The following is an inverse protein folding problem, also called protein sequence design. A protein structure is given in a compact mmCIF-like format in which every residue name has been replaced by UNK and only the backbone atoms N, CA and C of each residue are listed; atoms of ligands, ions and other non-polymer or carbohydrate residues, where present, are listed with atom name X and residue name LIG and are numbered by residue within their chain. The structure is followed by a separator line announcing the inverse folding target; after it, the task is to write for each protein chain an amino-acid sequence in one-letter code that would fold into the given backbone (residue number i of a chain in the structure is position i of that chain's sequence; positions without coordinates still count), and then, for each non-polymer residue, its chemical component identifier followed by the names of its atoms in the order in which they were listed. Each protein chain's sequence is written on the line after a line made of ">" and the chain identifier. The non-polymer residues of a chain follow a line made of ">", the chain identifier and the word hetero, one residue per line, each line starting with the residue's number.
data_IF_878713439345
#
_entry.id   IF_878713439345
#
_cell.length_a   1.000
_cell.length_b   1.000
_cell.length_c   1.000
_cell.angle_alpha   90.00
_cell.angle_beta   90.00
_cell.angle_gamma   90.00
#
_symmetry.space_group_name_H-M   'P 1'
#
loop_
_entity.id
_entity.type
_entity.pdbx_description
1 polymer ?
#
# COMPACT_ATOMS: atom_id res chain seq x y z
N UNK A 1 63.38 53.57 20.61
CA UNK A 1 64.46 54.28 19.70
C UNK A 1 64.41 55.72 18.79
N UNK A 2 65.14 56.80 19.23
CA UNK A 2 65.08 58.51 18.54
C UNK A 2 66.12 58.06 17.71
N UNK A 3 65.64 59.10 16.60
CA UNK A 3 66.23 59.94 15.51
C UNK A 3 65.64 60.18 13.98
N UNK A 4 65.18 61.11 13.89
CA UNK A 4 65.70 62.59 12.86
C UNK A 4 67.00 61.84 12.21
N UNK A 5 66.48 62.64 10.83
CA UNK A 5 66.70 63.69 9.89
C UNK A 5 67.70 63.24 9.33
N UNK A 6 68.35 63.90 7.85
CA UNK A 6 67.67 65.37 7.62
C UNK A 6 68.48 65.10 5.88
N UNK A 7 67.86 66.49 5.39
CA UNK A 7 69.10 66.53 3.94
C UNK A 7 68.64 65.67 2.79
N UNK A 8 67.89 66.61 2.21
CA UNK A 8 68.57 67.19 0.67
C UNK A 8 68.38 66.51 -0.47
N UNK A 9 67.74 67.33 -1.69
CA UNK A 9 67.80 67.75 -2.90
C UNK A 9 66.28 68.33 -3.74
N UNK A 10 66.66 69.57 -3.94
CA UNK A 10 65.82 69.76 -5.23
C UNK A 10 64.56 70.24 -4.97
N UNK A 11 63.74 70.93 -4.88
CA UNK A 11 62.70 71.87 -5.20
C UNK A 11 62.50 71.86 -6.83
N UNK A 12 62.19 71.02 -7.27
CA UNK A 12 61.58 70.84 -8.60
C UNK A 12 60.47 71.72 -8.61
N UNK A 13 60.56 72.62 -9.15
CA UNK A 13 59.10 73.22 -9.11
C UNK A 13 57.92 72.66 -10.28
N UNK A 14 56.57 72.58 -9.79
CA UNK A 14 55.74 71.34 -10.44
C UNK A 14 55.87 72.06 -11.99
N UNK A 15 56.42 70.87 -12.96
CA UNK A 15 56.50 71.08 -13.78
C UNK A 15 54.98 71.21 -14.84
N UNK A 16 55.04 72.43 -15.12
CA UNK A 16 53.62 73.16 -16.05
C UNK A 16 53.73 71.50 -17.09
N UNK A 17 52.37 71.21 -16.88
CA UNK A 17 51.86 70.20 -18.03
C UNK A 17 52.28 70.89 -19.60
N UNK A 18 53.01 70.45 -19.85
CA UNK A 18 53.68 70.51 -21.34
C UNK A 18 52.97 69.35 -22.18
N UNK A 19 51.29 69.18 -22.33
CA UNK A 19 50.79 67.95 -22.93
C UNK A 19 51.19 68.01 -24.49
N UNK A 20 52.09 67.01 -25.20
CA UNK A 20 52.36 66.60 -26.63
C UNK A 20 53.79 66.02 -26.21
N UNK A 21 54.03 65.96 -27.49
CA UNK A 21 55.62 65.49 -27.59
C UNK A 21 56.59 66.00 -27.03
N UNK A 22 56.60 67.20 -27.04
CA UNK A 22 57.46 67.98 -26.22
C UNK A 22 57.93 66.92 -24.48
N UNK A 23 56.69 66.18 -23.76
CA UNK A 23 56.73 65.10 -22.91
C UNK A 23 57.49 64.17 -22.93
N UNK A 24 56.88 63.74 -24.28
CA UNK A 24 58.10 62.83 -24.36
C UNK A 24 59.48 62.72 -24.80
N UNK A 25 59.64 63.43 -25.34
CA UNK A 25 61.17 64.54 -25.90
C UNK A 25 61.97 64.44 -24.46
N UNK A 26 61.49 65.24 -23.47
CA UNK A 26 62.07 65.09 -22.01
C UNK A 26 61.83 63.75 -21.14
N UNK A 27 60.99 62.83 -21.41
CA UNK A 27 61.06 62.08 -20.76
C UNK A 27 62.33 60.98 -21.29
N UNK A 28 62.32 60.99 -23.15
CA UNK A 28 63.99 60.42 -23.96
C UNK A 28 65.12 60.76 -23.28
N UNK A 29 64.99 62.30 -23.37
CA UNK A 29 66.03 63.10 -22.42
C UNK A 29 66.40 62.74 -20.87
N UNK A 30 65.42 62.30 -19.74
CA UNK A 30 65.87 62.08 -19.20
C UNK A 30 66.34 60.25 -19.02
N UNK A 31 65.91 59.76 -19.75
CA UNK A 31 65.94 58.38 -20.19
C UNK A 31 67.71 58.24 -21.26
N UNK A 32 68.16 59.51 -21.00
CA UNK A 32 69.54 59.36 -21.41
C UNK A 32 69.42 59.06 -23.44
N UNK A 33 68.59 59.67 -24.15
CA UNK A 33 69.01 59.27 -25.40
C UNK A 33 69.01 61.01 -26.12
N UNK A 34 69.97 61.20 -27.09
CA UNK A 34 70.13 62.36 -27.76
C UNK A 34 69.42 62.69 -28.64
N UNK A 35 68.87 63.57 -28.72
CA UNK A 35 67.88 64.50 -29.17
C UNK A 35 68.46 65.35 -30.22
N UNK A 36 68.42 65.28 -31.66
CA UNK A 36 69.14 65.53 -32.92
C UNK A 36 68.21 66.99 -33.08
N UNK A 37 69.03 67.95 -33.32
CA UNK A 37 68.61 69.38 -33.55
C UNK A 37 67.64 69.77 -34.73
N UNK A 38 66.75 70.08 -34.49
CA UNK A 38 65.48 70.09 -35.58
C UNK A 38 66.14 71.30 -36.85
N UNK A 39 66.53 70.54 -38.25
CA UNK A 39 66.80 71.21 -39.29
C UNK A 39 65.68 71.78 -40.24
N UNK A 40 65.26 72.83 -40.03
CA UNK A 40 63.98 73.36 -40.74
C UNK A 40 64.65 73.08 -42.52
N UNK A 41 64.57 71.90 -43.19
CA UNK A 41 65.05 71.55 -44.70
C UNK A 41 63.83 70.53 -45.08
N UNK A 42 62.61 71.37 -45.03
CA UNK A 42 61.72 71.12 -45.77
C UNK A 42 61.86 70.93 -47.14
N UNK A 43 60.87 70.38 -48.17
CA UNK A 43 60.87 70.36 -49.80
C UNK A 43 62.15 69.67 -50.31
N UNK A 44 62.68 67.73 -50.05
CA UNK A 44 63.08 67.14 -51.59
C UNK A 44 62.92 65.88 -51.91
N UNK A 45 62.24 65.30 -50.89
CA UNK A 45 62.21 63.77 -51.12
C UNK A 45 60.69 63.22 -50.81
N UNK A 46 59.74 63.45 -50.35
CA UNK A 46 58.36 63.40 -49.77
C UNK A 46 56.90 63.16 -50.78
N UNK A 47 57.47 62.39 -51.70
CA UNK A 47 56.49 62.24 -52.54
C UNK A 47 56.17 61.22 -53.22
N UNK A 48 56.76 59.78 -52.92
CA UNK A 48 56.30 58.43 -53.85
C UNK A 48 56.52 57.12 -52.73
N UNK A 49 56.95 56.85 -51.58
CA UNK A 49 56.80 55.71 -50.95
C UNK A 49 56.20 55.99 -49.20
N UNK A 50 55.37 56.65 -48.85
CA UNK A 50 55.00 57.22 -47.52
C UNK A 50 53.45 56.58 -47.25
N UNK A 51 52.56 56.87 -48.33
CA UNK A 51 51.24 56.70 -48.16
C UNK A 51 50.80 55.24 -47.54
N UNK A 52 51.21 54.51 -48.39
CA UNK A 52 50.56 52.95 -47.87
C UNK A 52 51.02 52.48 -46.64
N UNK A 53 52.15 52.64 -46.32
CA UNK A 53 52.77 52.53 -44.55
C UNK A 53 52.26 52.97 -43.66
N UNK A 54 51.68 54.79 -43.90
CA UNK A 54 50.94 55.16 -42.91
C UNK A 54 49.83 55.00 -42.91
N UNK A 55 49.68 54.24 -44.42
CA UNK A 55 47.82 54.31 -44.12
C UNK A 55 47.66 53.01 -43.39
N UNK A 56 48.68 51.79 -43.49
CA UNK A 56 48.45 50.90 -42.52
C UNK A 56 48.93 50.59 -41.10
N UNK A 57 49.77 51.96 -40.95
CA UNK A 57 50.06 51.92 -39.35
C UNK A 57 48.46 52.22 -39.00
N UNK A 58 47.62 53.98 -38.97
CA UNK A 58 46.53 53.92 -38.82
C UNK A 58 45.55 52.87 -38.71
N UNK A 59 45.70 51.72 -39.92
CA UNK A 59 44.51 50.40 -39.89
C UNK A 59 44.77 49.72 -38.57
N UNK A 60 46.08 49.84 -38.53
CA UNK A 60 46.94 48.55 -37.13
C UNK A 60 45.81 49.12 -35.97
N UNK A 61 46.38 50.61 -36.15
CA UNK A 61 46.11 51.52 -34.46
C UNK A 61 44.60 51.28 -34.45
N UNK A 62 43.71 51.45 -35.24
CA UNK A 62 42.64 51.32 -34.99
C UNK A 62 41.60 49.88 -34.82
N UNK A 63 42.71 48.83 -34.99
CA UNK A 63 42.53 47.43 -34.95
C UNK A 63 42.89 46.97 -33.67
N UNK A 64 44.00 47.87 -32.87
CA UNK A 64 44.40 47.61 -31.81
C UNK A 64 43.40 48.18 -30.90
N UNK A 65 42.80 49.43 -31.31
CA UNK A 65 41.91 50.08 -30.19
C UNK A 65 40.84 49.48 -30.25
N UNK A 66 40.35 48.64 -31.44
CA UNK A 66 39.15 48.06 -31.11
C UNK A 66 39.54 47.25 -30.33
N UNK A 67 40.38 45.84 -30.40
CA UNK A 67 40.84 44.91 -30.30
C UNK A 67 40.63 44.96 -28.48
N UNK A 68 41.43 46.59 -27.86
CA UNK A 68 41.59 46.93 -26.30
C UNK A 68 40.39 47.25 -25.78
N UNK A 69 39.48 47.47 -26.93
CA UNK A 69 37.71 47.84 -26.03
C UNK A 69 37.11 46.60 -25.88
N UNK A 70 37.37 45.57 -26.88
CA UNK A 70 36.37 43.88 -27.15
C UNK A 70 37.16 43.32 -25.11
N UNK A 71 39.00 43.55 -24.93
CA UNK A 71 39.05 43.06 -24.30
C UNK A 71 38.56 43.70 -22.53
N UNK A 72 38.12 44.90 -22.66
CA UNK A 72 37.41 45.94 -21.65
C UNK A 72 36.23 45.39 -21.43
N UNK A 73 35.50 44.89 -22.65
CA UNK A 73 34.29 44.56 -22.28
C UNK A 73 33.91 42.97 -21.95
N UNK A 74 34.98 42.22 -22.42
CA UNK A 74 35.18 40.93 -22.25
C UNK A 74 35.76 41.11 -20.39
N UNK A 75 36.77 41.82 -20.08
CA UNK A 75 36.80 41.84 -18.40
C UNK A 75 35.76 42.22 -17.94
N UNK A 76 35.02 43.35 -18.10
CA UNK A 76 33.68 43.33 -17.81
C UNK A 76 32.51 42.26 -17.21
N UNK A 77 32.31 41.86 -18.79
CA UNK A 77 31.78 40.77 -18.16
C UNK A 77 31.85 39.12 -17.44
N UNK A 78 33.26 39.22 -17.50
CA UNK A 78 33.90 37.92 -16.96
C UNK A 78 33.61 38.29 -15.41
N UNK A 79 33.99 39.60 -14.91
CA UNK A 79 33.63 40.30 -13.49
C UNK A 79 32.27 40.29 -13.28
N UNK A 80 31.66 40.20 -14.02
CA UNK A 80 29.72 40.44 -13.95
C UNK A 80 29.45 39.23 -13.33
N UNK A 81 30.17 37.99 -14.20
CA UNK A 81 29.84 36.32 -14.63
C UNK A 81 30.52 35.64 -13.05
N UNK A 82 31.49 36.71 -12.46
CA UNK A 82 32.03 35.94 -11.24
C UNK A 82 31.43 36.49 -10.21
N UNK A 83 30.57 37.56 -10.29
CA UNK A 83 30.00 38.43 -9.13
C UNK A 83 28.66 38.01 -8.65
N UNK A 84 27.99 37.63 -10.11
CA UNK A 84 26.48 36.64 -10.37
C UNK A 84 26.73 35.00 -9.53
N UNK A 85 27.77 34.52 -9.76
CA UNK A 85 28.64 33.24 -9.57
C UNK A 85 28.19 33.30 -7.84
N UNK A 86 29.13 34.15 -7.12
CA UNK A 86 29.50 34.76 -5.77
C UNK A 86 28.00 34.98 -5.12
N UNK A 87 27.33 35.64 -5.66
CA UNK A 87 25.99 35.88 -4.75
C UNK A 87 24.78 35.11 -5.52
N UNK A 88 24.91 34.02 -6.26
CA UNK A 88 23.82 32.95 -6.64
C UNK A 88 22.70 32.74 -5.90
N UNK A 89 23.58 32.08 -4.98
CA UNK A 89 22.67 31.31 -3.86
C UNK A 89 21.73 31.96 -3.06
N UNK A 90 22.21 33.57 -3.33
CA UNK A 90 20.54 34.34 -2.54
C UNK A 90 20.27 35.33 -3.44
N UNK A 91 20.52 35.46 -4.92
CA UNK A 91 19.99 36.18 -5.76
C UNK A 91 18.93 35.47 -6.92
N UNK A 92 19.11 33.90 -7.12
CA UNK A 92 18.87 33.12 -7.75
C UNK A 92 17.59 32.55 -7.62
N UNK A 93 16.25 32.58 -8.09
CA UNK A 93 14.79 32.34 -7.81
C UNK A 93 15.00 30.69 -7.74
N UNK A 94 15.77 30.17 -8.22
CA UNK A 94 16.06 28.46 -8.09
C UNK A 94 16.64 28.20 -6.99
N UNK A 95 17.31 28.41 -6.62
CA UNK A 95 18.24 28.87 -4.98
C UNK A 95 17.27 28.96 -4.10
N UNK A 96 16.64 30.21 -4.40
CA UNK A 96 15.76 30.49 -2.86
C UNK A 96 14.03 29.89 -2.93
N UNK A 97 13.97 29.57 -4.14
CA UNK A 97 12.91 28.26 -4.30
C UNK A 97 13.20 26.85 -3.27
N UNK A 98 14.58 26.40 -3.92
CA UNK A 98 15.06 25.13 -2.78
C UNK A 98 15.12 25.37 -1.54
N UNK A 99 15.72 26.37 -0.72
CA UNK A 99 15.46 26.30 0.12
C UNK A 99 14.11 26.80 0.85
N UNK A 100 13.04 27.54 0.51
CA UNK A 100 11.95 27.37 0.81
C UNK A 100 11.37 26.59 0.96
N UNK A 101 11.54 25.00 0.00
CA UNK A 101 11.20 23.56 -0.43
C UNK A 101 11.80 23.27 0.95
N UNK A 102 12.69 23.22 1.00
CA UNK A 102 13.78 23.07 2.25
C UNK A 102 13.03 23.08 3.81
N UNK A 103 12.65 24.18 4.02
CA UNK A 103 11.79 25.06 4.65
C UNK A 103 10.30 24.37 5.21
N UNK A 104 9.79 24.33 4.07
CA UNK A 104 8.54 23.79 4.27
C UNK A 104 8.45 22.04 4.17
N UNK A 105 9.30 21.70 4.06
CA UNK A 105 9.53 20.38 4.53
C UNK A 105 9.86 20.11 5.83
N UNK A 106 10.79 20.70 6.45
CA UNK A 106 11.36 20.72 7.95
C UNK A 106 10.03 21.33 8.65
N UNK A 107 9.42 22.43 8.03
CA UNK A 107 8.18 23.11 8.80
C UNK A 107 6.93 21.54 8.61
N UNK A 108 6.72 21.17 7.79
CA UNK A 108 5.74 19.97 8.01
C UNK A 108 6.24 18.70 9.03
N UNK A 109 7.05 18.42 9.11
CA UNK A 109 7.91 17.39 9.66
C UNK A 109 7.89 17.95 11.34
N UNK A 110 8.27 19.27 11.59
CA UNK A 110 7.59 20.13 12.61
C UNK A 110 6.39 20.16 13.30
N UNK A 111 5.67 20.00 12.56
CA UNK A 111 4.35 19.96 12.72
C UNK A 111 3.75 18.96 13.14
N UNK A 112 4.11 18.13 12.64
CA UNK A 112 3.74 16.55 12.70
C UNK A 112 4.20 16.28 14.13
N UNK A 113 5.33 16.49 14.30
CA UNK A 113 5.82 16.04 15.47
C UNK A 113 5.08 16.80 16.64
N UNK A 114 4.88 18.37 16.62
CA UNK A 114 3.71 18.91 17.30
C UNK A 114 2.84 17.88 17.87
N UNK A 115 2.16 18.17 16.89
CA UNK A 115 0.58 17.41 17.10
C UNK A 115 0.46 15.92 17.19
N UNK A 116 1.52 14.84 16.96
CA UNK A 116 1.95 13.91 17.63
C UNK A 116 1.97 14.14 19.68
N UNK A 117 2.89 15.20 19.71
CA UNK A 117 3.21 15.24 21.40
C UNK A 117 1.71 15.82 21.80
N UNK A 118 0.99 16.51 21.03
CA UNK A 118 -0.16 16.53 22.14
C UNK A 118 -0.97 15.67 21.85
N UNK A 119 -0.85 14.89 20.46
CA UNK A 119 -1.75 13.75 21.06
C UNK A 119 -1.88 12.72 21.71
N UNK A 120 0.01 12.34 22.40
CA UNK A 120 -0.01 11.91 23.70
C UNK A 120 -0.32 12.35 25.01
N UNK A 121 -0.13 14.09 25.03
CA UNK A 121 -0.20 14.74 26.32
C UNK A 121 -1.80 14.61 26.10
N UNK A 122 -2.97 14.80 25.40
CA UNK A 122 -4.25 14.39 25.89
C UNK A 122 -4.52 12.85 26.20
N UNK A 123 -3.95 12.28 25.61
CA UNK A 123 -4.12 10.63 26.16
C UNK A 123 -3.40 10.61 27.51
N UNK A 124 -2.50 11.10 27.78
CA UNK A 124 -1.89 10.74 29.61
C UNK A 124 -2.70 11.74 30.46
N UNK A 125 -3.31 13.22 30.05
CA UNK A 125 -3.80 13.83 30.76
C UNK A 125 -5.57 12.81 30.84
N UNK A 126 -6.26 12.58 29.96
CA UNK A 126 -7.06 11.67 30.24
C UNK A 126 -7.45 10.98 31.51
N UNK A 127 -8.36 11.51 32.44
CA UNK A 127 -8.37 11.03 34.06
C UNK A 127 -8.49 9.52 34.03
N UNK A 128 -8.14 8.71 33.65
CA UNK A 128 -8.07 7.30 34.54
C UNK A 128 -9.46 6.71 34.75
N UNK A 129 -10.19 6.31 33.55
CA UNK A 129 -11.56 5.93 34.07
C UNK A 129 -11.63 4.72 33.43
N UNK A 130 -10.40 3.71 33.93
CA UNK A 130 -10.46 2.34 32.96
C UNK A 130 -10.23 1.98 34.36
N UNK A 131 -10.77 0.21 35.03
CA UNK A 131 -10.33 -0.55 35.54
C UNK A 131 -9.12 -0.82 35.84
N UNK A 132 -8.17 0.08 36.32
CA UNK A 132 -6.94 -0.35 36.03
C UNK A 132 -6.31 -1.06 37.47
N UNK A 133 -5.18 -2.23 37.09
CA UNK A 133 -5.02 -2.83 38.43
C UNK A 133 -3.41 -2.12 38.44
N UNK A 134 -3.30 -1.20 39.62
CA UNK A 134 -2.12 -1.32 39.74
C UNK A 134 -1.00 -1.74 39.57
N UNK A 135 -0.08 -1.86 38.62
CA UNK A 135 1.66 -2.93 38.94
C UNK A 135 2.61 -2.45 39.21
N UNK A 136 3.18 -2.82 39.95
CA UNK A 136 4.81 -2.27 40.54
C UNK A 136 5.91 -2.65 39.07
N UNK A 137 6.63 -1.83 39.05
CA UNK A 137 7.39 -1.90 38.28
C UNK A 137 8.59 -2.88 38.08
N UNK A 138 9.03 -3.52 38.89
CA UNK A 138 8.94 -4.55 39.30
C UNK A 138 8.24 -5.89 39.06
N UNK A 139 7.54 -5.87 38.50
CA UNK A 139 6.50 -7.06 38.80
C UNK A 139 5.46 -6.99 37.11
N UNK A 140 6.22 -5.49 36.38
CA UNK A 140 5.40 -5.67 35.07
C UNK A 140 5.57 -6.69 34.29
N UNK A 141 6.66 -7.09 34.23
CA UNK A 141 6.92 -8.32 32.83
C UNK A 141 6.30 -9.57 33.68
N UNK A 142 6.24 -10.12 34.56
CA UNK A 142 5.70 -11.14 35.08
C UNK A 142 4.20 -10.89 34.94
N UNK A 143 3.70 -9.65 35.24
CA UNK A 143 2.19 -9.33 34.95
C UNK A 143 1.93 -9.58 33.22
N UNK A 144 2.54 -8.97 32.55
CA UNK A 144 2.24 -9.16 31.00
C UNK A 144 2.84 -10.52 30.60
N UNK A 145 3.05 -11.53 31.02
CA UNK A 145 3.56 -12.75 30.80
C UNK A 145 2.28 -13.56 30.89
N UNK A 146 1.56 -13.13 32.52
CA UNK A 146 0.73 -13.66 32.58
C UNK A 146 -1.03 -13.19 32.53
N UNK A 147 -1.06 -12.31 31.65
CA UNK A 147 -1.63 -11.52 30.47
C UNK A 147 -1.88 -12.37 29.54
N UNK A 148 -0.68 -12.66 28.95
CA UNK A 148 -0.58 -13.23 27.59
C UNK A 148 -1.21 -14.64 27.55
N UNK A 149 -0.76 -15.26 28.87
CA UNK A 149 -1.12 -16.90 29.05
C UNK A 149 -2.50 -16.78 29.54
N UNK A 150 -2.94 -15.95 29.93
CA UNK A 150 -4.72 -15.64 30.45
C UNK A 150 -5.26 -15.81 29.08
N UNK A 151 -4.96 -14.82 28.31
CA UNK A 151 -5.46 -14.25 26.91
C UNK A 151 -5.62 -15.81 26.16
N UNK A 152 -4.20 -16.48 25.95
CA UNK A 152 -4.50 -17.94 24.91
C UNK A 152 -5.64 -19.22 25.72
N UNK A 153 -6.08 -18.71 26.91
CA UNK A 153 -6.60 -19.81 27.79
C UNK A 153 -7.90 -19.18 28.07
N UNK A 154 -8.57 -18.11 27.80
CA UNK A 154 -9.93 -17.28 28.08
C UNK A 154 -10.88 -18.32 27.11
N UNK A 155 -10.57 -18.61 25.67
CA UNK A 155 -11.57 -19.41 25.75
C UNK A 155 -12.13 -20.80 26.07
N UNK A 156 -11.03 -21.73 26.46
CA UNK A 156 -11.11 -22.51 26.92
C UNK A 156 -11.58 -22.84 28.47
N UNK A 157 -11.02 -21.55 29.49
CA UNK A 157 -11.77 -21.02 30.52
C UNK A 157 -13.24 -20.86 30.90
N UNK A 158 -13.59 -19.84 29.44
CA UNK A 158 -14.99 -19.67 29.43
C UNK A 158 -15.53 -20.94 28.84
N UNK A 159 -15.10 -21.97 27.75
CA UNK A 159 -16.02 -23.18 27.85
C UNK A 159 -16.12 -23.79 29.36
N UNK A 160 -15.19 -24.18 29.68
CA UNK A 160 -14.94 -24.65 30.76
C UNK A 160 -16.11 -24.30 31.96
N UNK A 161 -15.99 -23.19 32.76
CA UNK A 161 -17.18 -22.43 33.06
C UNK A 161 -18.46 -22.84 32.95
N UNK A 162 -18.54 -22.65 31.17
CA UNK A 162 -20.36 -22.63 30.91
C UNK A 162 -20.26 -24.55 30.55
N UNK A 163 -19.47 -25.49 31.03
CA UNK A 163 -19.64 -26.60 30.75
C UNK A 163 -20.09 -26.88 32.44
N UNK A 164 -19.83 -26.22 33.43
CA UNK A 164 -19.52 -26.47 34.76
C UNK A 164 -20.72 -25.20 35.59
N UNK A 165 -21.44 -24.72 34.53
CA UNK A 165 -22.69 -24.03 34.87
C UNK A 165 -23.36 -24.81 34.23
N UNK A 166 -23.60 -25.82 33.02
CA UNK A 166 -24.39 -27.13 32.43
C UNK A 166 -24.53 -28.02 33.59
N UNK A 167 -23.43 -28.77 33.97
CA UNK A 167 -23.55 -29.78 34.86
C UNK A 167 -23.69 -29.45 36.37
N UNK A 168 -24.05 -28.06 36.84
CA UNK A 168 -24.75 -27.55 38.27
C UNK A 168 -26.27 -27.58 38.03
N UNK A 169 -26.67 -27.83 36.65
CA UNK A 169 -28.04 -27.77 36.43
C UNK A 169 -28.64 -29.73 36.49
N UNK A 170 -27.85 -29.89 36.80
CA UNK A 170 -28.41 -31.24 37.00
C UNK A 170 -28.37 -31.93 38.41
N UNK A 171 -29.40 -32.20 38.55
CA UNK A 171 -29.24 -32.01 40.17
C UNK A 171 -28.94 -33.78 40.86
N UNK A 172 -29.53 -34.74 39.41
CA UNK A 172 -29.42 -35.82 39.69
C UNK A 172 -28.22 -36.80 39.26
N UNK A 173 -28.69 -38.18 40.30
CA UNK A 173 -26.77 -38.82 39.40
C UNK A 173 -27.18 -39.24 38.63
N UNK A 174 -25.69 -38.77 37.67
CA UNK A 174 -25.11 -39.86 36.98
C UNK A 174 -26.16 -41.24 35.93
N UNK A 175 -25.97 -42.02 37.24
CA UNK A 175 -27.02 -43.19 37.05
C UNK A 175 -28.49 -42.98 36.16
N UNK A 176 -28.91 -41.75 36.34
CA UNK A 176 -30.24 -41.81 35.98
C UNK A 176 -30.57 -40.91 34.44
N UNK A 177 -29.62 -40.76 34.07
CA UNK A 177 -29.36 -40.36 32.70
C UNK A 177 -29.48 -41.45 32.06
N UNK A 178 -28.41 -42.58 32.69
CA UNK A 178 -28.04 -43.87 31.96
C UNK A 178 -29.71 -44.49 31.98
N UNK A 179 -29.70 -45.04 32.84
CA UNK A 179 -31.22 -45.50 32.62
C UNK A 179 -32.37 -44.53 31.57
N UNK A 180 -32.26 -43.52 31.51
CA UNK A 180 -33.42 -42.58 30.91
C UNK A 180 -33.11 -42.95 29.70
N UNK A 181 -31.33 -42.54 28.77
CA UNK A 181 -31.14 -43.19 27.65
C UNK A 181 -31.15 -44.66 26.68
N UNK A 182 -30.94 -45.59 27.58
CA UNK A 182 -30.81 -47.39 27.74
C UNK A 182 -31.58 -47.36 26.61
N UNK A 183 -33.41 -46.78 26.13
CA UNK A 183 -34.33 -46.94 25.51
C UNK A 183 -33.72 -46.83 24.23
N UNK A 184 -32.86 -45.42 23.92
CA UNK A 184 -32.68 -44.75 22.72
C UNK A 184 -32.09 -45.97 21.75
N UNK A 185 -30.80 -46.26 21.96
CA UNK A 185 -29.96 -47.40 20.94
C UNK A 185 -31.06 -48.61 20.74
N UNK A 186 -31.71 -49.29 21.57
CA UNK A 186 -32.86 -50.32 21.05
C UNK A 186 -33.68 -49.84 21.01
N UNK A 187 -34.62 -48.59 20.67
CA UNK A 187 -35.78 -48.27 19.16
C UNK A 187 -34.75 -48.14 18.26
N UNK A 188 -33.35 -47.22 18.26
CA UNK A 188 -33.21 -47.71 17.11
C UNK A 188 -32.87 -48.66 16.10
N UNK A 189 -31.99 -49.38 16.94
CA UNK A 189 -32.12 -50.74 16.55
C UNK A 189 -33.58 -51.67 16.18
N UNK A 190 -34.40 -51.26 16.76
CA UNK A 190 -35.56 -51.81 16.33
C UNK A 190 -36.03 -51.01 14.84
N UNK A 191 -35.98 -49.59 14.48
CA UNK A 191 -36.36 -48.97 13.37
C UNK A 191 -35.48 -49.65 12.31
N UNK A 192 -34.48 -50.14 12.62
CA UNK A 192 -33.45 -50.59 11.64
C UNK A 192 -33.64 -51.84 11.12
N UNK A 193 -33.96 -52.57 12.30
CA UNK A 193 -34.66 -53.89 11.63
C UNK A 193 -36.11 -53.91 10.98
N UNK A 194 -36.60 -53.17 11.52
CA UNK A 194 -37.87 -52.77 10.51
C UNK A 194 -37.88 -52.25 9.27
N UNK A 195 -37.02 -51.46 8.75
CA UNK A 195 -36.32 -51.14 7.41
C UNK A 195 -35.69 -52.20 7.21
N UNK A 196 -34.99 -52.75 7.74
CA UNK A 196 -34.74 -54.14 6.74
C UNK A 196 -35.76 -55.16 6.40
N UNK A 197 -36.39 -55.44 6.86
CA UNK A 197 -38.52 -56.45 7.04
C UNK A 197 -38.57 -56.11 5.84
N UNK A 198 -38.89 -54.68 6.01
CA UNK A 198 -39.50 -53.93 4.98
C UNK A 198 -39.12 -53.84 2.96
N UNK A 199 -37.91 -54.12 3.54
CA UNK A 199 -36.87 -54.01 2.24
C UNK A 199 -36.46 -55.10 1.50
N UNK A 200 -36.98 -56.61 2.76
CA UNK A 200 -36.36 -57.96 2.77
C UNK A 200 -37.87 -58.20 1.83
N UNK A 201 -39.16 -57.95 2.37
CA UNK A 201 -40.55 -58.18 1.85
C UNK A 201 -41.04 -57.56 1.00
N UNK A 202 -40.14 -56.28 -0.02
CA UNK A 202 -40.33 -55.81 -0.91
C UNK A 202 -39.25 -56.26 -1.94
N UNK A 203 -38.27 -56.91 -2.07
CA UNK A 203 -37.43 -57.81 -2.39
C UNK A 203 -38.20 -58.98 -3.28
N UNK A 204 -38.68 -59.89 -1.90
CA UNK A 204 -39.61 -60.83 -2.50
C UNK A 204 -40.75 -60.97 -3.32
N UNK A 205 -41.29 -59.73 -3.20
CA UNK A 205 -42.16 -59.61 -4.03
C UNK A 205 -41.76 -58.74 -5.35
N UNK A 206 -40.84 -58.48 -5.58
CA UNK A 206 -40.19 -57.97 -7.01
C UNK A 206 -40.04 -59.58 -7.53
N UNK A 207 -38.90 -60.36 -6.69
CA UNK A 207 -38.86 -61.52 -7.43
C UNK A 207 -40.13 -62.59 -7.76
N UNK A 208 -41.19 -62.22 -6.96
CA UNK A 208 -42.00 -62.62 -7.08
C UNK A 208 -42.85 -62.38 -8.34
N UNK A 209 -42.80 -61.26 -8.58
CA UNK A 209 -42.91 -60.39 -10.05
C UNK A 209 -42.13 -60.79 -11.34
N UNK A 210 -40.93 -60.66 -11.22
CA UNK A 210 -40.51 -61.44 -12.45
C UNK A 210 -40.76 -62.74 -12.81
N UNK A 211 -41.04 -63.94 -11.44
CA UNK A 211 -41.70 -65.09 -12.04
C UNK A 211 -42.98 -65.27 -12.56
N UNK A 212 -43.47 -64.26 -12.51
CA UNK A 212 -45.31 -64.09 -12.51
C UNK A 212 -45.18 -63.85 -14.46
N UNK A 213 -44.20 -62.96 -14.85
CA UNK A 213 -43.50 -62.25 -15.85
C UNK A 213 -42.97 -63.21 -16.99
N UNK A 214 -42.36 -63.75 -16.40
CA UNK A 214 -41.27 -65.07 -16.97
C UNK A 214 -42.24 -66.20 -17.32
N UNK A 215 -43.58 -66.60 -17.30
CA UNK A 215 -44.54 -67.99 -18.12
C UNK A 215 -45.40 -67.67 -18.90
N UNK A 216 -45.11 -66.56 -19.61
CA UNK A 216 -45.83 -66.21 -20.53
C UNK A 216 -45.29 -66.47 -21.98
N UNK A 217 -45.06 -67.96 -22.26
CA UNK A 217 -44.80 -68.28 -23.57
C UNK A 217 -45.83 -69.71 -24.07
N UNK A 218 -46.61 -69.97 -24.47
CA UNK A 218 -47.55 -70.65 -25.50
C UNK A 218 -47.42 -72.12 -25.46
N UNK A 219 -49.05 -72.60 -25.88
CA UNK A 219 -49.45 -73.74 -25.42
C UNK A 219 -49.62 -74.58 -25.90
N UNK A 220 -50.54 -75.82 -25.48
CA UNK A 220 -51.63 -76.41 -26.37
C UNK A 220 -52.30 -77.94 -25.65
N UNK A 221 -53.02 -77.72 -24.72
CA UNK A 221 -54.56 -79.09 -24.92
C UNK A 221 -54.98 -79.85 -26.34
N UNK A 222 -56.24 -80.83 -25.78
CA UNK A 222 -57.17 -80.45 -26.08
C UNK A 222 -58.41 -81.79 -25.11
N UNK A 223 -59.31 -81.03 -24.49
CA UNK A 223 -60.11 -81.49 -24.53
C UNK A 223 -61.53 -80.81 -24.15
N UNK A 224 -63.17 -81.07 -24.53
CA UNK A 224 -63.90 -80.32 -24.50
C UNK A 224 -64.84 -80.21 -23.61
N UNK A 225 -65.58 -79.14 -23.51
CA UNK A 225 -67.07 -78.71 -23.43
C UNK A 225 -67.64 -78.81 -21.53
N UNK A 226 -68.04 -77.63 -21.38
CA UNK A 226 -69.08 -77.27 -20.99
C UNK A 226 -69.23 -77.27 -18.96
N UNK A 227 -69.32 -76.20 -18.44
CA UNK A 227 -70.38 -75.20 -17.80
C UNK A 227 -70.77 -75.22 -16.55
N UNK A 228 -70.93 -74.54 -15.93
CA UNK A 228 -71.63 -74.06 -15.32
C UNK A 228 -70.76 -73.78 -13.79
N UNK A 229 -70.61 -73.25 -13.50
CA UNK A 229 -70.67 -72.52 -11.14
C UNK A 229 -70.26 -73.29 -10.26
N UNK A 230 -69.47 -73.01 -9.54
CA UNK A 230 -69.84 -72.78 -8.17
C UNK A 230 -69.07 -71.24 -7.60
N UNK A 231 -69.94 -70.86 -6.86
CA UNK A 231 -70.05 -69.69 -5.65
C UNK A 231 -68.19 -69.97 -5.28
N UNK A 232 -67.28 -68.75 -4.93
CA UNK A 232 -66.48 -68.36 -4.03
C UNK A 232 -66.38 -67.19 -4.10
N UNK A 233 -67.13 -66.58 -2.85
CA UNK A 233 -66.89 -65.06 -2.71
C UNK A 233 -65.59 -64.41 -2.41
N UNK A 234 -65.13 -63.39 -3.19
CA UNK A 234 -64.39 -62.34 -3.15
C UNK A 234 -64.45 -60.94 -2.55
N UNK A 235 -63.91 -60.71 -1.20
CA UNK A 235 -64.24 -59.30 -0.43
C UNK A 235 -64.60 -58.14 -1.62
N UNK A 236 -64.39 -56.94 -2.00
CA UNK A 236 -65.06 -55.98 -2.54
C UNK A 236 -64.00 -55.08 -2.82
N UNK A 237 -63.80 -54.84 -4.12
CA UNK A 237 -62.70 -53.55 -4.34
C UNK A 237 -63.90 -51.94 -3.89
N UNK A 238 -63.18 -51.20 -2.71
CA UNK A 238 -64.06 -50.24 -2.79
C UNK A 238 -62.99 -48.75 -4.01
N UNK A 239 -63.83 -48.73 -5.20
CA UNK A 239 -64.12 -47.49 -5.87
C UNK A 239 -63.18 -46.57 -5.78
N UNK A 240 -62.01 -46.43 -6.66
CA UNK A 240 -61.64 -44.68 -7.58
C UNK A 240 -62.56 -44.20 -8.00
N UNK A 241 -62.90 -42.70 -7.49
CA UNK A 241 -63.72 -42.25 -8.68
C UNK A 241 -63.15 -40.66 -8.76
N UNK A 242 -62.31 -40.39 -9.99
CA UNK A 242 -61.63 -39.54 -10.09
C UNK A 242 -62.51 -38.66 -10.31
N UNK A 243 -62.26 -36.96 -9.54
CA UNK A 243 -62.12 -35.56 -10.70
C UNK A 243 -61.78 -34.44 -9.84
N UNK A 244 -60.66 -33.98 -10.29
CA UNK A 244 -60.11 -32.86 -8.99
C UNK A 244 -58.47 -32.75 -9.46
N UNK A 245 -58.29 -32.11 -10.92
CA UNK A 245 -56.97 -31.66 -11.35
C UNK A 245 -55.86 -30.23 -9.71
N UNK A 246 -54.92 -30.54 -9.55
CA UNK A 246 -54.05 -29.30 -10.00
C UNK A 246 -52.60 -30.42 -9.36
N UNK A 247 -51.67 -30.23 -10.47
CA UNK A 247 -50.51 -30.42 -10.35
C UNK A 247 -49.25 -29.19 -10.53
N UNK A 248 -48.72 -29.02 -9.67
CA UNK A 248 -47.40 -28.50 -9.54
C UNK A 248 -46.73 -28.38 -8.85
N UNK A 249 -45.40 -28.65 -8.86
CA UNK A 249 -43.94 -28.70 -7.09
C UNK A 249 -43.12 -29.84 -6.98
N UNK A 250 -43.38 -30.78 -8.24
CA UNK A 250 -41.92 -31.09 -7.84
C UNK A 250 -41.28 -31.27 -9.28
N UNK A 251 -40.26 -29.97 -9.36
CA UNK A 251 -39.38 -29.87 -10.40
C UNK A 251 -38.26 -28.69 -9.86
N UNK A 252 -37.79 -29.11 -8.71
CA UNK A 252 -37.02 -27.87 -8.00
C UNK A 252 -35.51 -27.95 -7.97
N UNK A 253 -35.09 -29.58 -8.24
CA UNK A 253 -33.71 -29.73 -8.04
C UNK A 253 -33.28 -30.33 -8.76
N UNK A 254 -32.69 -30.20 -9.44
CA UNK A 254 -31.87 -30.28 -10.78
C UNK A 254 -31.77 -28.92 -11.48
N UNK A 255 -30.21 -27.87 -11.54
CA UNK A 255 -29.84 -27.07 -12.37
C UNK A 255 -29.35 -25.70 -11.24
N UNK A 256 -28.05 -26.33 -10.30
CA UNK A 256 -27.10 -24.95 -10.28
C UNK A 256 -25.43 -25.95 -9.50
N UNK A 257 -25.45 -26.28 -10.53
CA UNK A 257 -23.57 -26.25 -10.11
C UNK A 257 -22.89 -25.96 -11.54
N UNK A 258 -22.60 -24.81 -11.73
CA UNK A 258 -21.45 -23.89 -12.50
C UNK A 258 -21.14 -22.73 -12.29
N UNK A 259 -20.49 -22.30 -11.33
CA UNK A 259 -19.87 -20.99 -12.07
C UNK A 259 -19.55 -19.76 -10.86
N UNK A 260 -18.24 -20.37 -10.10
CA UNK A 260 -17.33 -19.55 -9.79
C UNK A 260 -15.87 -20.24 -9.16
N UNK A 261 -15.13 -20.11 -10.07
CA UNK A 261 -13.36 -20.85 -9.28
C UNK A 261 -12.67 -19.78 -9.24
N UNK A 262 -11.87 -19.55 -8.54
CA UNK A 262 -10.48 -19.17 -8.60
C UNK A 262 -10.54 -18.50 -6.52
N UNK A 263 -9.91 -18.55 -5.94
CA UNK A 263 -8.71 -19.73 -5.76
C UNK A 263 -8.01 -19.69 -4.18
N UNK A 264 -8.00 -20.56 -3.77
CA UNK A 264 -7.33 -20.81 -2.67
C UNK A 264 -5.48 -20.89 -2.17
N UNK A 265 -5.32 -20.46 -0.96
CA UNK A 265 -4.12 -20.91 -0.77
C UNK A 265 -4.43 -21.48 0.97
N UNK A 266 -4.21 -22.01 1.18
CA UNK A 266 -3.63 -22.94 2.12
C UNK A 266 -2.77 -22.16 3.74
N UNK A 267 -3.45 -21.82 4.48
CA UNK A 267 -2.85 -23.00 5.71
C UNK A 267 -3.56 -22.35 6.89
N UNK A 268 -4.28 -23.28 7.79
CA UNK A 268 -4.50 -23.28 9.04
C UNK A 268 -5.62 -24.53 9.80
N UNK A 269 -4.85 -25.14 10.22
CA UNK A 269 -5.84 -26.38 11.22
C UNK A 269 -6.93 -26.27 11.85
N UNK A 270 -7.51 -27.16 10.78
CA UNK A 270 -9.20 -27.79 10.79
C UNK A 270 -9.56 -28.30 12.33
N UNK A 271 -9.38 -28.50 13.55
CA UNK A 271 -9.69 -29.41 14.47
C UNK A 271 -11.07 -28.83 15.11
N UNK A 272 -12.20 -29.50 15.12
CA UNK A 272 -12.68 -29.40 16.23
C UNK A 272 -14.10 -28.29 16.38
N UNK A 273 -15.18 -27.92 15.06
CA UNK A 273 -16.01 -27.21 15.56
C UNK A 273 -17.43 -27.79 14.52
N UNK A 274 -17.93 -29.21 14.90
CA UNK A 274 -19.27 -29.83 14.81
C UNK A 274 -19.90 -29.60 15.76
N UNK A 275 -20.44 -28.61 16.70
CA UNK A 275 -21.77 -28.68 17.58
C UNK A 275 -22.94 -28.14 16.76
N UNK A 276 -24.09 -28.98 16.90
CA UNK A 276 -25.00 -28.47 16.40
C UNK A 276 -25.78 -27.19 16.86
N UNK A 277 -25.98 -26.40 16.66
CA UNK A 277 -27.20 -25.33 17.26
C UNK A 277 -28.31 -25.80 16.78
N UNK A 278 -28.98 -25.78 18.16
CA UNK A 278 -30.29 -25.40 18.72
C UNK A 278 -30.85 -24.28 18.08
N UNK A 279 -31.76 -23.86 17.10
CA UNK A 279 -32.35 -22.35 17.09
C UNK A 279 -33.32 -21.78 18.50
N UNK A 280 -32.74 -20.89 19.16
CA UNK A 280 -34.04 -20.52 20.47
C UNK A 280 -35.32 -19.97 19.77
N UNK A 281 -36.21 -20.69 20.98
CA UNK A 281 -37.51 -20.72 20.58
C UNK A 281 -38.15 -19.25 21.00
N UNK A 282 -39.15 -19.22 20.37
CA UNK A 282 -39.93 -17.54 20.18
C UNK A 282 -40.30 -17.24 21.64
N UNK A 283 -40.37 -16.08 22.23
CA UNK A 283 -40.72 -15.42 23.66
C UNK A 283 -42.06 -15.00 23.03
N UNK A 284 -43.57 -15.86 23.70
CA UNK A 284 -45.02 -15.66 23.90
C UNK A 284 -44.93 -14.22 24.80
N UNK A 285 -45.25 -13.37 24.63
CA UNK A 285 -45.33 -12.06 25.85
C UNK A 285 -46.90 -12.31 25.78
N UNK A 286 -46.39 -12.49 27.67
CA UNK A 286 -47.93 -11.83 28.26
C UNK A 286 -47.73 -9.96 28.58
#
# INVERSE_FOLDING_TARGET
>A
MSVSGDAGWAAKKPPKRLGGMAEALSIASDLGFSIPPLQEDQESMSSSFGGDKSDDLVRVLRELTSVQRDIANLQVELQGRKDDKNVAHLTHVSEMEKKCESLARITAILKDVIQNKDRIIARLQQPYSLDCIPVEAEYQKQFSELLLKAASDYGALTASVADFQWSQNFRESPSVWGEMLRPIPAALASCTRFFEAMSAMRESFATLQQLRVGRSSSPVTPSDSSGGDPKFLTPPQWREESMGSDDSIVDGWRHEAEGLRMEENEVGDGINQRRLSWSPALKKGS
#
